data_IF_613215689851
#
_entry.id   IF_613215689851
#
_cell.length_a   1.000
_cell.length_b   1.000
_cell.length_c   1.000
_cell.angle_alpha   90.00
_cell.angle_beta   90.00
_cell.angle_gamma   90.00
#
_symmetry.space_group_name_H-M   'P 1'
#
loop_
_entity.id
_entity.type
_entity.pdbx_description
1 polymer ?
#
# COMPACT_ATOMS: atom_id res chain seq x y z
N UNK A 1 -6.60 11.95 2.05
CA UNK A 1 -5.64 10.72 1.65
C UNK A 1 -4.34 10.68 2.41
N UNK A 2 -4.67 9.73 3.26
CA UNK A 2 -3.48 9.41 4.34
C UNK A 2 -2.00 8.61 3.54
N UNK A 3 -1.25 9.54 3.93
CA UNK A 3 0.03 8.90 2.73
C UNK A 3 0.35 8.33 3.98
N UNK A 4 1.34 6.95 4.08
CA UNK A 4 1.52 6.15 5.37
C UNK A 4 3.46 6.32 5.21
N UNK A 5 3.73 6.11 4.17
CA UNK A 5 5.10 6.87 4.16
C UNK A 5 5.80 6.75 2.17
N UNK A 6 6.44 7.53 2.39
CA UNK A 6 7.30 7.43 1.06
C UNK A 6 8.78 6.74 1.34
N UNK A 7 8.82 5.90 0.18
CA UNK A 7 10.06 5.08 0.56
C UNK A 7 10.49 4.99 -1.26
N UNK A 8 11.88 5.81 -1.97
CA UNK A 8 12.66 5.52 -3.00
C UNK A 8 11.74 5.95 -3.94
N UNK A 9 11.03 7.18 -3.66
CA UNK A 9 10.17 7.96 -4.99
C UNK A 9 8.46 7.11 -4.83
N UNK A 10 8.60 5.95 -4.04
CA UNK A 10 6.90 5.12 -4.21
C UNK A 10 6.21 6.19 -2.98
N UNK A 11 4.90 6.05 -3.13
CA UNK A 11 4.33 6.62 -2.37
C UNK A 11 3.53 5.46 -1.83
N UNK A 12 3.30 5.41 0.02
CA UNK A 12 2.39 4.29 -0.27
C UNK A 12 1.18 4.83 1.00
N UNK A 13 0.02 4.69 0.36
CA UNK A 13 -1.19 5.34 0.96
C UNK A 13 -2.42 4.61 0.71
N UNK A 14 -3.50 4.82 1.63
CA UNK A 14 -4.97 4.65 1.78
C UNK A 14 -5.92 5.58 1.21
N UNK A 15 -6.88 5.56 0.50
CA UNK A 15 -7.79 6.14 -0.23
C UNK A 15 -9.18 6.06 1.49
N UNK A 16 -9.57 7.20 1.63
CA UNK A 16 -10.72 7.43 2.64
C UNK A 16 -11.63 5.93 2.75
N UNK A 17 -12.33 5.96 1.11
CA UNK A 17 -13.40 5.13 1.04
C UNK A 17 -12.81 3.54 0.86
N UNK A 18 -11.35 3.09 1.37
CA UNK A 18 -10.65 1.97 1.38
C UNK A 18 -11.77 0.74 1.96
N UNK A 19 -12.08 -0.35 1.43
CA UNK A 19 -12.72 -1.21 2.62
C UNK A 19 -11.55 -2.36 2.62
N UNK A 20 -11.95 -3.43 3.91
CA UNK A 20 -11.12 -4.41 4.32
C UNK A 20 -11.49 -5.44 2.61
N UNK A 21 -10.32 -6.20 2.37
CA UNK A 21 -9.30 -6.79 3.00
C UNK A 21 -7.85 -5.63 3.32
N UNK A 22 -7.47 -5.45 4.29
CA UNK A 22 -5.94 -4.33 4.41
C UNK A 22 -5.29 -4.54 2.87
N UNK A 23 -4.78 -3.61 2.38
CA UNK A 23 -4.37 -3.30 1.11
C UNK A 23 -3.74 -1.97 1.25
N UNK A 24 -2.96 -1.61 0.51
CA UNK A 24 -2.32 -0.07 0.07
C UNK A 24 -2.32 -0.12 -0.98
N UNK A 25 -2.41 1.50 -1.91
CA UNK A 25 -1.82 1.81 -2.84
C UNK A 25 -0.72 2.22 -3.03
N UNK A 26 0.07 1.92 -4.09
CA UNK A 26 2.13 2.44 -4.25
C UNK A 26 1.88 3.57 -5.80
N UNK A 27 2.29 4.39 -5.92
CA UNK A 27 2.20 5.43 -6.63
C UNK A 27 3.70 5.67 -6.80
N UNK A 28 3.81 6.38 -8.20
CA UNK A 28 5.36 6.78 -8.67
C UNK A 28 4.98 6.98 -9.89
N UNK A 29 5.04 8.57 -10.00
CA UNK A 29 5.00 9.01 -10.76
C UNK A 29 3.49 8.82 -11.48
N UNK A 30 3.40 8.71 -12.56
CA UNK A 30 1.50 8.37 -12.82
C UNK A 30 1.30 6.95 -12.89
N UNK A 31 2.35 5.95 -12.70
CA UNK A 31 1.90 4.43 -12.07
C UNK A 31 1.31 4.66 -10.94
N UNK A 32 0.53 3.73 -11.26
CA UNK A 32 -0.39 3.03 -9.46
C UNK A 32 -0.42 1.34 -9.58
N UNK A 33 -0.40 1.02 -8.13
CA UNK A 33 -0.37 -0.41 -7.95
C UNK A 33 -0.75 -0.36 -6.71
N UNK A 34 -1.85 -1.37 -6.14
CA UNK A 34 -2.28 -1.83 -5.44
C UNK A 34 -2.19 -3.39 -5.09
N UNK A 35 -1.81 -3.39 -3.60
CA UNK A 35 -1.51 -4.60 -2.92
C UNK A 35 -2.51 -4.91 -1.94
N UNK A 36 -2.60 -6.16 -1.11
CA UNK A 36 -3.02 -6.96 -0.22
C UNK A 36 -1.54 -7.32 0.67
N UNK A 37 -1.76 -7.34 2.09
CA UNK A 37 -0.33 -7.20 2.54
C UNK A 37 -0.66 -8.34 3.22
N UNK A 38 -1.08 -9.16 3.52
CA UNK A 38 -1.98 -10.62 4.36
C UNK A 38 -2.61 -11.52 3.55
N UNK A 39 -1.89 -12.36 2.70
CA UNK A 39 -0.67 -11.99 2.25
C UNK A 39 -0.55 -11.25 1.39
N UNK A 40 1.20 -10.63 0.80
CA UNK A 40 1.24 -9.31 0.52
C UNK A 40 1.26 -9.97 -1.59
N UNK A 41 0.01 -9.53 -1.84
CA UNK A 41 -0.12 -10.08 -3.54
C UNK A 41 -0.52 -8.37 -4.11
N UNK A 42 0.12 -8.53 -5.29
CA UNK A 42 -0.68 -7.42 -6.27
C UNK A 42 -1.92 -7.83 -6.50
N UNK A 43 -2.80 -6.99 -6.51
CA UNK A 43 -3.81 -6.96 -6.82
C UNK A 43 -4.29 -6.39 -8.15
N UNK A 44 -3.70 -5.26 -8.55
CA UNK A 44 -3.80 -4.51 -9.76
C UNK A 44 -2.53 -3.81 -9.75
N UNK A 45 -2.17 -3.32 -10.84
CA UNK A 45 -1.01 -3.14 -11.87
C UNK A 45 -1.21 -1.86 -12.92
N UNK A 46 -1.21 -0.51 -12.47
CA UNK A 46 -1.29 0.62 -13.93
C UNK A 46 -0.11 1.29 -14.21
N UNK A 47 0.67 0.48 -14.97
CA UNK A 47 1.99 1.40 -15.37
C UNK A 47 3.03 0.95 -14.86
N UNK A 48 3.39 0.25 -13.45
CA UNK A 48 4.69 0.05 -12.81
C UNK A 48 4.77 -1.11 -13.85
N UNK A 49 6.47 -0.97 -13.85
CA UNK A 49 7.35 -2.33 -14.27
C UNK A 49 7.73 -3.36 -13.33
N UNK A 50 8.00 -4.43 -13.72
CA UNK A 50 8.30 -5.43 -13.30
C UNK A 50 9.11 -5.22 -11.64
N UNK A 51 10.41 -5.10 -11.75
CA UNK A 51 11.39 -4.52 -11.26
C UNK A 51 10.60 -3.27 -10.07
N UNK A 52 10.11 -2.48 -10.41
CA UNK A 52 8.73 -1.33 -9.78
C UNK A 52 7.99 -2.38 -8.51
N UNK A 53 7.43 -3.23 -9.12
CA UNK A 53 6.85 -4.20 -8.17
C UNK A 53 6.80 -4.72 -7.56
N UNK A 54 8.41 -5.15 -7.93
CA UNK A 54 8.85 -6.64 -6.97
C UNK A 54 9.69 -5.40 -6.03
N UNK A 55 10.10 -4.50 -5.88
CA UNK A 55 10.49 -3.96 -5.11
C UNK A 55 9.43 -2.62 -4.28
N UNK A 56 8.31 -2.51 -4.45
CA UNK A 56 6.88 -2.06 -4.23
C UNK A 56 7.02 -3.71 -2.88
N UNK A 57 6.87 -4.88 -3.26
CA UNK A 57 6.33 -6.06 -2.89
C UNK A 57 7.19 -6.43 -1.76
N UNK A 58 8.76 -6.01 -1.81
CA UNK A 58 9.45 -6.26 -0.41
C UNK A 58 9.34 -4.93 0.37
N UNK A 59 9.27 -3.86 0.29
CA UNK A 59 9.16 -2.63 0.97
C UNK A 59 7.47 -3.09 1.60
N UNK A 60 6.91 -3.50 1.38
CA UNK A 60 5.18 -3.69 2.18
C UNK A 60 5.58 -5.16 2.93
N UNK A 61 6.71 -5.82 2.70
CA UNK A 61 6.70 -7.06 3.14
C UNK A 61 7.36 -7.01 4.37
N UNK A 62 8.46 -5.42 4.29
CA UNK A 62 9.13 -5.35 5.39
C UNK A 62 8.36 -4.59 6.26
N UNK A 63 7.55 -3.78 6.18
CA UNK A 63 5.93 -2.97 6.48
C UNK A 63 4.37 -3.47 6.81
N UNK A 64 4.69 -4.61 7.15
CA UNK A 64 3.45 -5.01 6.75
C UNK A 64 3.04 -4.87 8.16
N UNK A 65 3.69 -4.72 9.52
CA UNK A 65 2.59 -3.93 10.63
C UNK A 65 2.58 -2.67 10.75
N UNK A 66 3.86 -2.36 10.47
CA UNK A 66 3.29 -0.40 9.95
C UNK A 66 2.20 -0.07 9.23
N UNK A 67 2.04 -0.86 8.19
CA UNK A 67 1.00 -0.41 7.20
C UNK A 67 -0.23 -0.63 7.38
N UNK A 68 -0.41 -2.06 8.94
CA UNK A 68 -1.32 -2.40 9.12
C UNK A 68 -2.19 -1.77 10.52
N UNK A 69 -0.54 -1.28 11.52
CA UNK A 69 -1.09 -0.31 12.46
C UNK A 69 -1.79 0.93 11.98
N UNK A 70 -0.86 1.62 10.56
CA UNK A 70 -2.11 2.96 10.04
C UNK A 70 -3.66 2.38 9.50
N UNK A 71 -3.72 1.31 8.97
CA UNK A 71 -4.95 1.32 8.29
C UNK A 71 -6.02 1.04 9.89
N UNK A 72 -5.77 0.31 11.01
CA UNK A 72 -6.41 0.36 12.14
C UNK A 72 -6.79 1.63 12.96
N UNK A 73 -5.52 2.27 12.31
CA UNK A 73 -6.10 3.86 13.31
C UNK A 73 -6.69 4.95 12.33
N UNK A 74 -6.22 4.55 11.05
CA UNK A 74 -7.36 5.15 10.25
C UNK A 74 -8.69 4.92 10.13
N UNK A 75 -9.01 3.86 10.00
CA UNK A 75 -10.51 3.06 9.78
C UNK A 75 -10.83 2.35 10.92
N UNK A 76 -10.63 2.54 11.99
CA UNK A 76 -11.39 1.70 13.01
C UNK A 76 -11.70 3.19 14.05
N UNK A 77 -13.09 2.81 13.90
CA UNK A 77 -13.57 4.35 14.39
C UNK A 77 -13.58 3.52 15.86
N UNK A 78 -14.07 2.55 16.12
CA UNK A 78 -14.48 2.19 17.15
C UNK A 78 -13.98 1.76 18.33
N UNK A 79 -13.71 2.18 18.37
CA UNK A 79 -13.68 1.14 18.73
C UNK A 79 -13.26 1.76 19.44
#
# INVERSE_FOLDING_TARGET
MPTIFILFGFRFMFYANDHEPIHVHVIKGDAHAKFTIDPVELVHNDGMKHSEIKLGESIIEENKEVIAEHWNKFFNKAK
#
